data_IF_911831667882
#
_entry.id   IF_911831667882
#
_cell.length_a   1.000
_cell.length_b   1.000
_cell.length_c   1.000
_cell.angle_alpha   90.00
_cell.angle_beta   90.00
_cell.angle_gamma   90.00
#
_symmetry.space_group_name_H-M   'P 1'
#
loop_
_entity.id
_entity.type
_entity.pdbx_description
1 polymer ?
#
# COMPACT_ATOMS: atom_id res chain seq x y z
N UNK A 1 -49.86 31.46 3.52
CA UNK A 1 -48.91 32.43 4.12
C UNK A 1 -48.48 31.20 5.53
N UNK A 2 -47.72 30.52 5.14
CA UNK A 2 -47.31 29.64 6.31
C UNK A 2 -46.87 30.35 7.91
N UNK A 3 -47.37 30.04 9.11
CA UNK A 3 -47.11 30.89 9.92
C UNK A 3 -45.44 30.71 10.41
N UNK A 4 -44.58 31.62 10.75
CA UNK A 4 -43.42 31.57 10.91
C UNK A 4 -43.65 31.14 12.26
N UNK A 5 -42.87 29.49 12.85
CA UNK A 5 -42.94 29.36 14.00
C UNK A 5 -41.41 30.30 14.61
N UNK A 6 -42.63 31.30 15.62
CA UNK A 6 -41.94 32.05 16.56
C UNK A 6 -41.34 30.87 17.67
N UNK A 7 -40.28 30.36 17.71
CA UNK A 7 -40.03 30.26 18.88
C UNK A 7 -39.96 31.52 20.01
N UNK A 8 -40.90 30.95 20.84
CA UNK A 8 -40.88 32.63 21.42
C UNK A 8 -39.74 32.34 22.47
N UNK A 9 -38.73 33.42 22.62
CA UNK A 9 -38.02 34.85 23.83
C UNK A 9 -36.68 35.44 22.93
N UNK A 10 -36.78 36.52 22.93
CA UNK A 10 -35.25 36.86 22.38
C UNK A 10 -34.18 36.68 23.06
N UNK A 11 -33.50 36.18 21.94
CA UNK A 11 -32.12 35.61 22.40
C UNK A 11 -31.08 36.65 22.31
N UNK A 12 -30.04 36.60 22.54
CA UNK A 12 -28.68 37.18 22.55
C UNK A 12 -27.90 36.51 21.70
N UNK A 13 -28.04 37.12 20.70
CA UNK A 13 -26.97 37.12 19.02
C UNK A 13 -25.90 37.76 19.13
N UNK A 14 -25.55 38.60 19.73
CA UNK A 14 -24.62 38.96 20.10
C UNK A 14 -24.33 40.71 20.16
N UNK A 15 -25.49 41.26 19.88
CA UNK A 15 -26.09 42.95 19.82
C UNK A 15 -26.10 43.35 20.81
N UNK A 16 -26.39 44.80 21.01
CA UNK A 16 -27.05 44.95 22.11
C UNK A 16 -28.59 44.97 22.85
N UNK A 17 -29.20 44.91 21.91
CA UNK A 17 -30.41 44.57 21.50
C UNK A 17 -30.80 43.27 21.59
N UNK A 18 -31.49 42.16 22.23
CA UNK A 18 -32.09 40.29 21.96
C UNK A 18 -32.79 40.72 20.97
N UNK A 19 -32.74 39.83 19.97
CA UNK A 19 -33.83 39.49 18.89
C UNK A 19 -33.58 38.14 18.34
N UNK A 20 -34.82 37.61 17.35
CA UNK A 20 -34.64 36.28 16.71
C UNK A 20 -33.86 36.53 15.46
N UNK A 21 -32.71 35.17 16.06
CA UNK A 21 -31.64 34.90 14.46
C UNK A 21 -32.95 34.28 13.59
N UNK A 22 -32.21 34.05 12.74
CA UNK A 22 -33.28 33.48 11.70
C UNK A 22 -32.12 31.86 12.15
N UNK A 23 -33.22 31.23 11.93
CA UNK A 23 -33.27 29.58 11.49
C UNK A 23 -33.03 29.26 10.48
N UNK A 24 -31.92 28.08 10.57
CA UNK A 24 -31.10 27.37 9.06
C UNK A 24 -32.29 27.40 8.51
N UNK A 25 -32.80 27.68 6.76
CA UNK A 25 -33.74 27.43 5.98
C UNK A 25 -34.57 28.18 6.12
N UNK A 26 -34.73 29.13 6.96
CA UNK A 26 -35.98 30.78 6.79
C UNK A 26 -35.67 31.17 5.49
N UNK A 27 -37.04 31.06 4.99
CA UNK A 27 -37.23 32.03 3.91
C UNK A 27 -37.35 33.70 3.90
N UNK A 28 -36.53 34.23 5.00
CA UNK A 28 -35.40 35.27 5.40
C UNK A 28 -34.53 34.95 5.14
N UNK A 29 -33.50 34.32 4.73
CA UNK A 29 -31.96 34.56 4.58
C UNK A 29 -32.20 34.53 2.88
N UNK A 30 -31.12 35.52 2.48
CA UNK A 30 -30.95 36.20 1.43
C UNK A 30 -32.44 36.54 0.73
N UNK A 31 -33.51 36.88 1.23
CA UNK A 31 -34.19 37.55 0.88
C UNK A 31 -34.90 38.63 0.46
N UNK A 32 -33.57 39.46 0.77
CA UNK A 32 -33.93 41.05 1.20
C UNK A 32 -33.70 41.82 -0.02
N UNK A 33 -33.78 42.71 -0.28
CA UNK A 33 -32.77 43.71 -1.30
C UNK A 33 -31.88 44.95 -0.63
N UNK A 34 -30.78 44.26 -1.77
CA UNK A 34 -29.65 45.06 -1.27
C UNK A 34 -29.44 46.68 -1.42
N UNK A 35 -30.30 46.95 -2.14
CA UNK A 35 -30.51 48.61 -2.80
C UNK A 35 -31.61 49.32 -1.58
N UNK A 36 -31.67 48.69 -0.76
CA UNK A 36 -32.99 48.64 0.88
C UNK A 36 -32.37 48.64 1.97
N UNK A 37 -30.87 48.34 2.06
CA UNK A 37 -29.98 48.58 2.99
C UNK A 37 -29.51 49.92 3.42
N UNK A 38 -30.23 50.93 4.23
CA UNK A 38 -29.75 51.43 5.05
C UNK A 38 -28.32 51.44 6.12
N UNK A 39 -28.08 50.80 6.08
CA UNK A 39 -26.93 50.38 7.31
C UNK A 39 -25.91 49.14 6.36
N UNK A 40 -24.19 49.52 6.21
CA UNK A 40 -23.19 48.78 6.01
C UNK A 40 -22.92 47.63 6.98
N UNK A 41 -23.80 47.93 8.14
CA UNK A 41 -23.58 47.06 9.30
C UNK A 41 -24.46 46.37 9.68
N UNK A 42 -24.98 45.16 10.57
CA UNK A 42 -26.32 45.00 10.96
C UNK A 42 -25.80 44.82 12.37
N UNK A 43 -27.35 44.95 12.94
CA UNK A 43 -27.62 45.49 14.54
C UNK A 43 -25.87 44.79 15.43
N UNK A 44 -25.77 44.01 15.01
CA UNK A 44 -24.36 43.44 15.92
C UNK A 44 -23.04 43.97 15.43
N UNK A 45 -23.21 44.56 14.52
CA UNK A 45 -21.92 45.54 14.15
C UNK A 45 -21.46 44.67 12.68
N UNK A 46 -21.99 43.20 12.63
CA UNK A 46 -21.33 42.75 11.59
C UNK A 46 -21.71 42.99 10.13
N UNK A 47 -20.76 43.16 9.22
CA UNK A 47 -21.20 42.90 7.40
C UNK A 47 -22.32 42.50 7.40
N UNK A 48 -23.29 43.86 6.77
CA UNK A 48 -24.79 43.25 6.56
C UNK A 48 -24.88 42.84 4.94
N UNK A 49 -24.11 43.08 3.59
CA UNK A 49 -23.59 42.70 2.87
C UNK A 49 -22.70 41.94 2.44
N UNK A 50 -23.11 40.61 2.50
CA UNK A 50 -22.33 39.17 2.13
C UNK A 50 -22.84 38.27 0.94
N UNK A 51 -23.87 39.17 0.38
CA UNK A 51 -24.86 38.87 -0.84
C UNK A 51 -25.81 38.82 -1.30
N UNK A 52 -26.81 38.72 -1.21
CA UNK A 52 -28.28 39.08 -0.89
C UNK A 52 -28.40 39.22 0.31
N UNK A 53 -28.98 40.29 0.61
CA UNK A 53 -29.38 40.76 2.54
C UNK A 53 -30.18 39.75 3.02
N UNK A 54 -30.28 39.49 4.85
CA UNK A 54 -31.30 39.10 5.06
C UNK A 54 -32.85 39.90 5.22
N UNK A 55 -33.80 39.54 5.07
CA UNK A 55 -35.03 39.83 5.87
C UNK A 55 -34.88 39.62 7.71
N UNK A 56 -34.44 40.90 8.17
CA UNK A 56 -34.16 40.98 9.47
C UNK A 56 -33.54 41.98 10.20
N UNK A 57 -32.84 41.93 11.41
CA UNK A 57 -31.96 42.53 12.35
C UNK A 57 -30.75 42.28 12.22
N UNK A 58 -30.42 41.02 11.82
CA UNK A 58 -29.23 40.04 11.84
C UNK A 58 -29.26 39.65 10.10
N UNK A 59 -27.48 39.78 9.89
CA UNK A 59 -27.42 39.01 8.84
C UNK A 59 -26.40 37.48 9.13
N UNK A 60 -27.15 36.42 8.56
CA UNK A 60 -26.54 34.93 8.72
C UNK A 60 -25.23 34.72 7.72
N UNK A 61 -24.38 34.97 8.32
CA UNK A 61 -23.22 34.56 7.76
C UNK A 61 -22.74 33.30 8.65
N UNK A 62 -23.00 32.10 7.87
CA UNK A 62 -22.16 30.60 8.83
C UNK A 62 -21.43 30.43 7.86
N UNK A 63 -20.21 29.90 8.61
CA UNK A 63 -19.22 29.20 8.31
C UNK A 63 -19.22 27.66 8.77
N UNK A 64 -18.15 26.89 8.46
CA UNK A 64 -18.02 25.48 8.81
C UNK A 64 -16.98 25.81 9.72
N UNK A 65 -16.47 24.58 10.51
CA UNK A 65 -15.63 24.24 11.25
C UNK A 65 -15.33 22.46 11.88
N UNK A 66 -14.39 22.06 11.00
CA UNK A 66 -14.36 20.33 11.22
C UNK A 66 -14.62 20.30 13.01
N UNK A 67 -14.98 19.23 13.48
CA UNK A 67 -14.98 18.81 14.98
C UNK A 67 -14.59 17.55 15.29
N UNK A 68 -14.93 16.57 14.38
CA UNK A 68 -14.82 15.04 14.13
C UNK A 68 -14.11 14.37 13.29
N UNK A 69 -13.78 13.66 13.29
CA UNK A 69 -13.30 12.21 12.09
C UNK A 69 -12.00 13.17 11.34
N UNK A 70 -11.11 14.49 11.28
CA UNK A 70 -9.87 15.17 10.43
C UNK A 70 -8.36 14.16 11.08
N UNK A 71 -7.35 13.98 9.95
CA UNK A 71 -6.54 13.27 10.54
C UNK A 71 -6.01 12.37 10.54
N UNK A 72 -7.78 11.40 10.04
CA UNK A 72 -7.87 9.82 10.45
C UNK A 72 -7.21 9.04 9.29
N UNK A 73 -6.75 7.44 9.56
CA UNK A 73 -6.07 6.74 8.57
C UNK A 73 -6.90 5.56 9.10
N UNK A 74 -7.36 4.53 8.00
CA UNK A 74 -7.61 3.23 7.48
C UNK A 74 -7.02 2.65 6.47
N UNK A 75 -7.39 1.04 7.03
CA UNK A 75 -6.77 0.01 5.91
C UNK A 75 -7.63 0.39 4.48
N UNK A 76 -7.22 0.30 3.13
CA UNK A 76 -8.02 -0.03 2.28
C UNK A 76 -9.51 -0.89 2.21
N UNK A 77 -10.43 -0.47 2.00
CA UNK A 77 -11.58 -1.03 2.26
C UNK A 77 -12.14 -1.61 3.31
N UNK A 78 -11.50 -0.64 4.16
CA UNK A 78 -12.70 -0.65 5.69
C UNK A 78 -12.85 0.53 5.92
N UNK A 79 -13.78 0.88 7.05
CA UNK A 79 -13.99 1.93 7.63
C UNK A 79 -13.20 2.84 8.23
N UNK A 80 -13.47 4.32 7.84
CA UNK A 80 -12.74 5.17 8.70
C UNK A 80 -13.53 4.87 10.67
N UNK A 81 -12.78 4.88 11.53
CA UNK A 81 -13.27 4.87 13.06
C UNK A 81 -13.59 6.00 13.49
N UNK A 82 -13.58 7.27 13.15
CA UNK A 82 -14.85 8.20 13.59
C UNK A 82 -15.55 9.06 12.01
N UNK A 83 -16.94 9.20 12.55
CA UNK A 83 -17.00 9.91 11.65
C UNK A 83 -17.23 10.98 11.45
N UNK A 84 -16.83 12.19 9.69
CA UNK A 84 -16.58 13.14 10.20
C UNK A 84 -17.79 14.23 10.18
N UNK A 85 -17.50 15.05 10.99
CA UNK A 85 -18.40 15.70 11.36
C UNK A 85 -18.21 17.50 11.54
N UNK A 86 -18.65 18.18 10.76
CA UNK A 86 -18.92 19.68 11.32
C UNK A 86 -19.59 20.53 12.12
N UNK A 87 -19.49 21.72 12.50
CA UNK A 87 -20.26 22.45 13.63
C UNK A 87 -20.40 24.08 12.65
N UNK A 88 -21.50 24.17 12.68
CA UNK A 88 -21.76 25.93 12.07
C UNK A 88 -21.36 26.99 13.35
N UNK A 89 -20.34 27.75 12.41
CA UNK A 89 -19.89 29.02 12.70
C UNK A 89 -20.43 30.24 12.89
N UNK A 90 -20.78 31.19 13.65
CA UNK A 90 -21.38 32.37 13.04
C UNK A 90 -19.92 33.20 12.72
N UNK A 91 -20.27 34.45 11.85
CA UNK A 91 -19.10 35.26 11.94
C UNK A 91 -18.02 35.97 12.87
N UNK A 92 -18.35 35.40 14.07
CA UNK A 92 -17.94 36.14 15.24
C UNK A 92 -16.35 34.50 15.84
N UNK A 93 -16.90 33.72 14.90
CA UNK A 93 -16.28 32.47 15.58
C UNK A 93 -16.98 31.37 16.42
N UNK A 94 -17.86 32.01 17.14
CA UNK A 94 -18.68 30.88 17.60
C UNK A 94 -19.60 30.00 17.45
N UNK A 95 -20.01 29.13 18.32
CA UNK A 95 -20.84 28.16 17.49
C UNK A 95 -22.15 28.58 16.82
N UNK A 96 -23.07 28.43 16.11
CA UNK A 96 -24.17 28.85 15.84
C UNK A 96 -25.47 27.58 15.79
N UNK A 97 -26.79 27.58 16.74
CA UNK A 97 -27.30 27.08 16.48
C UNK A 97 -27.96 27.07 15.00
N UNK A 98 -28.47 25.88 14.91
CA UNK A 98 -29.38 25.91 13.40
C UNK A 98 -29.83 24.27 13.07
N UNK A 99 -30.50 23.76 13.14
CA UNK A 99 -31.41 22.19 12.74
C UNK A 99 -32.09 22.27 10.96
N UNK A 100 -31.41 21.21 10.61
CA UNK A 100 -31.89 21.01 9.38
C UNK A 100 -31.07 21.96 7.88
N UNK A 101 -30.21 22.31 8.55
CA UNK A 101 -29.61 22.95 6.89
C UNK A 101 -28.57 21.50 6.79
N UNK A 102 -28.58 21.90 5.61
CA UNK A 102 -28.02 20.84 4.37
C UNK A 102 -26.43 21.11 3.89
N UNK A 103 -25.65 20.04 4.72
CA UNK A 103 -24.47 20.21 4.54
C UNK A 103 -24.35 18.88 3.48
N UNK A 104 -23.28 19.05 2.31
CA UNK A 104 -22.48 18.18 1.74
C UNK A 104 -20.95 17.91 1.77
N UNK A 105 -20.45 16.60 2.11
CA UNK A 105 -19.79 15.63 2.28
C UNK A 105 -19.12 15.14 0.54
N UNK A 106 -18.00 15.86 0.29
CA UNK A 106 -17.61 15.67 -1.36
C UNK A 106 -16.42 15.06 -1.39
N UNK A 107 -15.76 13.59 -1.52
CA UNK A 107 -14.98 12.72 -1.74
C UNK A 107 -14.03 12.97 -2.68
N UNK A 108 -12.87 12.82 -3.06
CA UNK A 108 -12.13 12.81 -4.09
C UNK A 108 -12.80 11.83 -4.93
N UNK A 109 -12.42 12.57 -6.44
CA UNK A 109 -13.24 11.35 -7.50
C UNK A 109 -11.95 10.40 -8.41
N UNK A 110 -10.72 10.88 -7.96
CA UNK A 110 -9.80 10.51 -8.72
C UNK A 110 -8.67 9.92 -7.43
N UNK A 111 -8.02 8.40 -7.56
CA UNK A 111 -6.89 8.02 -6.32
C UNK A 111 -7.55 7.62 -5.33
N UNK A 112 -7.16 7.72 -4.38
CA UNK A 112 -7.43 7.42 -2.79
C UNK A 112 -8.48 8.25 -2.80
N UNK A 113 -9.60 7.24 -2.05
CA UNK A 113 -10.80 8.34 -1.83
C UNK A 113 -11.71 7.26 -0.69
N UNK A 114 -12.92 7.46 -0.53
CA UNK A 114 -13.50 7.04 0.33
C UNK A 114 -15.22 7.06 -0.54
N UNK A 115 -16.44 5.91 0.30
CA UNK A 115 -17.64 6.21 -0.14
C UNK A 115 -18.49 6.27 1.17
N UNK A 116 -19.66 7.03 1.49
CA UNK A 116 -20.42 7.05 2.21
C UNK A 116 -21.58 6.39 1.97
N UNK A 117 -21.83 5.12 2.86
CA UNK A 117 -22.68 4.20 2.76
C UNK A 117 -24.51 4.56 3.13
N UNK A 118 -24.36 6.15 3.77
CA UNK A 118 -25.86 6.26 3.32
C UNK A 118 -26.20 7.64 2.54
N UNK A 119 -25.15 7.88 1.43
CA UNK A 119 -24.82 8.97 0.83
C UNK A 119 -24.02 9.83 1.74
N UNK A 120 -24.27 11.15 0.68
CA UNK A 120 -23.27 12.25 0.90
C UNK A 120 -23.18 13.61 1.37
N UNK A 121 -24.68 14.32 1.88
CA UNK A 121 -25.71 14.89 2.35
C UNK A 121 -25.97 14.82 3.75
N UNK A 122 -26.09 15.44 4.50
CA UNK A 122 -26.27 15.26 5.85
C UNK A 122 -27.35 16.61 6.38
N UNK A 123 -27.91 16.90 7.42
CA UNK A 123 -28.67 17.81 7.71
C UNK A 123 -27.94 17.73 9.05
N UNK A 124 -27.67 19.09 9.26
CA UNK A 124 -27.69 19.92 10.72
C UNK A 124 -28.37 19.56 12.13
N UNK A 125 -28.29 19.39 13.31
CA UNK A 125 -28.87 19.28 14.54
C UNK A 125 -29.14 20.73 15.39
N UNK A 126 -29.92 20.30 15.77
CA UNK A 126 -30.29 21.41 17.49
C UNK A 126 -29.08 22.66 17.40
N UNK A 127 -27.83 21.88 17.52
CA UNK A 127 -26.33 22.24 18.41
C UNK A 127 -26.05 23.05 16.83
N UNK A 128 -26.33 22.84 15.95
CA UNK A 128 -25.41 23.35 14.69
C UNK A 128 -24.83 21.98 13.95
N UNK A 129 -24.64 21.11 14.14
CA UNK A 129 -23.28 20.18 14.47
C UNK A 129 -24.58 18.71 12.84
N UNK A 130 -23.46 18.86 12.07
CA UNK A 130 -23.50 17.57 11.34
C UNK A 130 -22.26 17.12 10.74
N UNK A 131 -22.78 15.71 11.21
CA UNK A 131 -22.73 14.38 11.38
C UNK A 131 -22.64 13.72 10.24
N UNK A 132 -21.56 12.85 9.23
CA UNK A 132 -21.13 12.50 8.22
C UNK A 132 -21.99 11.18 8.13
N UNK A 133 -22.28 10.37 7.00
CA UNK A 133 -22.87 8.92 7.50
C UNK A 133 -21.20 8.23 7.44
N UNK A 134 -20.86 6.86 7.95
CA UNK A 134 -19.60 6.60 8.06
C UNK A 134 -19.25 6.18 6.26
N UNK A 135 -18.11 6.51 6.33
CA UNK A 135 -16.87 6.78 4.98
C UNK A 135 -16.06 5.70 5.03
N UNK A 136 -16.33 4.32 4.00
CA UNK A 136 -15.33 3.71 3.50
C UNK A 136 -14.57 3.99 2.54
N UNK A 137 -13.31 3.51 3.15
CA UNK A 137 -12.05 3.43 1.93
C UNK A 137 -12.13 2.94 0.87
N UNK A 138 -11.73 3.38 -0.49
CA UNK A 138 -11.45 2.32 -1.49
C UNK A 138 -10.46 1.75 -1.42
N UNK A 139 -10.36 0.93 -2.18
CA UNK A 139 -9.41 0.52 -2.45
C UNK A 139 -7.14 0.67 -2.74
N UNK A 140 -7.27 1.78 -3.11
CA UNK A 140 -5.99 2.53 -3.13
C UNK A 140 -5.62 3.56 -2.06
N UNK A 141 -4.33 3.15 -1.75
CA UNK A 141 -3.90 3.70 -0.87
C UNK A 141 -2.90 5.38 -1.10
N UNK A 142 -3.59 5.80 -0.37
CA UNK A 142 -2.13 7.34 -0.31
C UNK A 142 -3.75 8.19 0.58
N UNK A 143 -2.58 9.72 0.39
CA UNK A 143 -3.81 10.78 1.12
C UNK A 143 -4.58 11.28 0.05
N UNK A 144 -5.92 11.32 0.92
CA UNK A 144 -7.30 12.38 -0.10
C UNK A 144 -7.69 12.83 0.88
N UNK A 145 -8.39 14.25 0.28
CA UNK A 145 -9.55 14.51 0.93
C UNK A 145 -10.87 14.28 0.60
N UNK A 146 -11.67 15.27 1.70
CA UNK A 146 -13.02 14.92 1.73
C UNK A 146 -13.51 16.58 2.15
N UNK A 147 -14.16 17.46 1.40
CA UNK A 147 -14.20 18.63 1.23
C UNK A 147 -16.22 18.55 2.07
N UNK A 148 -16.37 18.96 3.08
CA UNK A 148 -17.58 19.53 3.92
C UNK A 148 -17.83 21.14 2.99
N UNK A 149 -19.16 21.43 2.65
CA UNK A 149 -19.41 22.16 1.98
C UNK A 149 -20.69 22.64 2.75
N UNK A 150 -20.93 24.30 2.65
CA UNK A 150 -22.16 25.20 3.15
C UNK A 150 -22.18 26.13 2.32
N UNK A 151 -23.22 26.73 1.24
CA UNK A 151 -23.35 27.98 1.02
C UNK A 151 -21.71 28.61 0.40
N UNK A 152 -20.88 28.06 0.05
CA UNK A 152 -19.75 28.49 -0.35
C UNK A 152 -18.67 28.54 0.75
N UNK A 153 -18.61 28.33 1.78
CA UNK A 153 -17.67 27.75 2.97
C UNK A 153 -17.62 26.56 2.50
N UNK A 154 -16.39 26.12 2.95
CA UNK A 154 -15.64 24.90 2.62
C UNK A 154 -14.84 24.44 3.68
N UNK A 155 -14.77 22.75 4.29
CA UNK A 155 -13.94 22.45 5.74
C UNK A 155 -13.35 21.30 4.53
N UNK A 156 -11.85 21.17 4.64
CA UNK A 156 -11.22 19.74 4.31
C UNK A 156 -11.34 18.51 5.25
N UNK A 157 -11.19 17.48 5.42
CA UNK A 157 -10.83 16.67 5.92
C UNK A 157 -9.39 16.10 5.24
N UNK A 158 -8.55 15.48 6.34
CA UNK A 158 -7.20 14.84 5.35
C UNK A 158 -7.51 13.28 5.73
N UNK A 159 -7.63 12.65 4.98
CA UNK A 159 -7.76 11.22 5.59
C UNK A 159 -6.50 10.36 4.49
N UNK A 160 -6.13 9.38 5.20
CA UNK A 160 -5.19 8.48 4.74
C UNK A 160 -5.62 7.17 4.62
N UNK A 161 -5.95 6.55 3.43
CA UNK A 161 -5.83 4.77 2.77
C UNK A 161 -4.55 4.29 3.02
N UNK A 162 -4.26 3.39 4.31
CA UNK A 162 -2.83 2.83 4.62
C UNK A 162 -3.18 1.24 3.60
N UNK A 163 -2.26 0.74 3.18
CA UNK A 163 -1.85 -0.79 2.54
C UNK A 163 -2.61 -1.71 3.30
N UNK A 164 -3.52 -2.38 2.84
CA UNK A 164 -3.65 -3.99 3.76
C UNK A 164 -2.53 -5.09 4.00
N UNK A 165 -2.98 -5.93 4.62
CA UNK A 165 -1.52 -7.18 4.80
C UNK A 165 -1.25 -7.42 3.79
N UNK A 166 -0.16 -8.06 3.77
CA UNK A 166 0.35 -8.84 2.81
C UNK A 166 -0.40 -9.93 2.01
N UNK A 167 -0.94 -9.97 1.33
CA UNK A 167 -1.38 -11.55 0.61
C UNK A 167 -0.95 -11.76 -0.59
N UNK A 168 -0.06 -11.42 -1.77
CA UNK A 168 0.71 -12.09 -2.55
C UNK A 168 1.99 -11.85 -2.62
N UNK A 169 1.95 -12.48 -2.81
CA UNK A 169 4.09 -12.70 -3.60
C UNK A 169 4.14 -12.84 -4.69
N UNK A 170 4.69 -12.03 -5.38
CA UNK A 170 5.31 -12.34 -7.42
C UNK A 170 6.64 -12.47 -7.37
N UNK A 171 7.20 -13.21 -8.20
CA UNK A 171 8.71 -12.99 -8.77
C UNK A 171 8.69 -12.04 -9.56
N UNK A 172 9.15 -11.51 -9.83
CA UNK A 172 9.72 -10.72 -10.92
C UNK A 172 11.03 -10.66 -11.40
N UNK A 173 12.15 -11.37 -10.90
CA UNK A 173 13.51 -11.58 -11.30
C UNK A 173 14.16 -12.60 -10.50
N UNK A 174 15.20 -13.47 -11.16
CA UNK A 174 15.87 -14.65 -10.83
C UNK A 174 15.36 -15.65 -10.72
N UNK A 175 14.32 -15.90 -11.31
CA UNK A 175 13.61 -17.38 -11.45
C UNK A 175 14.10 -18.04 -12.25
N UNK A 176 14.49 -19.54 -12.18
CA UNK A 176 14.92 -20.25 -13.59
C UNK A 176 16.49 -20.45 -13.98
N UNK A 177 17.15 -19.46 -13.01
CA UNK A 177 18.64 -19.41 -13.68
C UNK A 177 19.42 -20.12 -13.55
N UNK A 178 20.78 -20.53 -13.90
CA UNK A 178 21.62 -20.66 -13.37
C UNK A 178 23.04 -20.22 -13.32
N UNK A 179 23.94 -20.96 -12.47
CA UNK A 179 25.47 -20.27 -12.14
C UNK A 179 26.45 -21.74 -12.01
N UNK A 180 27.47 -21.45 -12.31
CA UNK A 180 28.76 -22.43 -12.51
C UNK A 180 28.68 -22.52 -10.95
N UNK A 181 29.20 -23.47 -10.48
CA UNK A 181 29.72 -23.64 -8.70
C UNK A 181 30.56 -22.58 -8.75
N UNK A 182 30.22 -21.78 -7.05
CA UNK A 182 31.22 -20.82 -6.39
C UNK A 182 31.09 -19.33 -7.73
N UNK A 183 29.91 -19.15 -8.13
CA UNK A 183 30.17 -18.16 -9.31
C UNK A 183 28.79 -17.26 -8.62
N UNK A 184 28.72 -16.24 -8.54
CA UNK A 184 27.76 -15.52 -8.43
C UNK A 184 26.68 -15.72 -9.62
N UNK A 185 25.24 -15.83 -9.46
CA UNK A 185 24.27 -15.49 -10.74
C UNK A 185 24.24 -14.66 -10.54
N UNK A 186 24.06 -14.18 -12.81
CA UNK A 186 23.78 -13.40 -13.60
C UNK A 186 22.35 -12.10 -12.70
N UNK A 187 21.29 -12.68 -12.42
CA UNK A 187 20.39 -11.95 -11.60
C UNK A 187 19.91 -12.36 -10.42
N UNK A 188 19.98 -10.82 -9.46
CA UNK A 188 19.70 -10.87 -8.42
C UNK A 188 18.17 -11.12 -8.28
N UNK A 189 17.66 -12.35 -7.21
CA UNK A 189 16.22 -12.89 -6.85
C UNK A 189 15.46 -11.49 -6.67
N UNK A 190 14.22 -11.35 -7.24
CA UNK A 190 13.61 -9.88 -6.89
C UNK A 190 12.24 -10.24 -7.41
N UNK A 191 11.45 -10.02 -5.38
CA UNK A 191 9.85 -10.26 -5.73
C UNK A 191 9.18 -8.87 -5.47
N UNK A 192 8.25 -9.19 -5.93
CA UNK A 192 7.02 -8.13 -5.45
C UNK A 192 5.92 -8.50 -4.35
N UNK A 193 5.69 -7.61 -3.45
CA UNK A 193 4.79 -8.30 -2.18
C UNK A 193 3.80 -6.85 -2.00
N UNK A 194 2.40 -7.52 -2.42
CA UNK A 194 1.12 -6.40 -2.43
C UNK A 194 0.16 -7.03 -1.77
N UNK A 195 -0.52 -6.08 -1.43
CA UNK A 195 -1.83 -6.75 -0.59
C UNK A 195 -3.10 -6.86 -1.59
N UNK A 196 -4.22 -7.17 -1.17
CA UNK A 196 -5.32 -8.36 -1.97
C UNK A 196 -5.18 -7.34 -3.07
N UNK A 197 -5.54 -6.16 -2.93
CA UNK A 197 -5.88 -5.19 -3.77
C UNK A 197 -4.77 -4.95 -5.09
N UNK A 198 -3.87 -5.43 -4.90
CA UNK A 198 -2.64 -4.90 -5.81
C UNK A 198 -1.79 -4.21 -5.16
N UNK A 199 -2.05 -3.61 -4.13
CA UNK A 199 -0.89 -1.95 -3.49
C UNK A 199 0.01 -2.73 -3.03
N UNK A 200 1.54 -2.34 -3.51
CA UNK A 200 2.38 -2.39 -2.90
C UNK A 200 2.88 -2.07 -1.15
N UNK A 201 3.42 -3.27 -0.88
CA UNK A 201 3.86 -3.10 0.72
C UNK A 201 4.96 -2.57 0.99
N UNK A 202 5.41 -1.34 1.50
CA UNK A 202 6.41 -1.08 2.09
C UNK A 202 7.17 -1.24 3.36
N UNK A 203 8.43 -1.50 3.39
CA UNK A 203 8.98 -2.27 4.47
C UNK A 203 8.31 -3.45 5.34
N UNK A 204 8.09 -4.09 4.04
CA UNK A 204 7.71 -5.42 4.93
C UNK A 204 8.78 -6.71 4.74
N UNK A 205 9.08 -7.57 5.76
CA UNK A 205 10.16 -7.82 5.75
C UNK A 205 9.79 -9.19 4.77
N UNK A 206 10.60 -9.65 4.02
CA UNK A 206 10.66 -10.75 3.18
C UNK A 206 11.95 -11.72 3.73
N UNK A 207 12.09 -13.09 3.90
CA UNK A 207 12.91 -14.34 4.22
C UNK A 207 12.95 -15.17 3.12
N UNK A 208 14.19 -15.09 2.94
CA UNK A 208 14.67 -16.36 1.40
C UNK A 208 15.33 -17.26 2.29
N UNK A 209 14.69 -19.03 2.43
CA UNK A 209 15.24 -19.57 2.67
C UNK A 209 15.99 -20.60 1.43
N UNK A 210 17.64 -21.16 1.73
CA UNK A 210 18.02 -21.75 0.60
C UNK A 210 18.03 -23.30 1.68
N UNK A 211 18.22 -24.12 0.64
CA UNK A 211 18.51 -25.72 1.67
C UNK A 211 19.30 -25.76 2.14
N UNK A 212 19.57 -26.36 3.45
CA UNK A 212 20.64 -26.66 4.15
C UNK A 212 21.69 -28.18 4.00
N UNK A 213 21.34 -28.74 2.88
CA UNK A 213 22.38 -29.69 2.32
C UNK A 213 21.99 -29.70 0.76
N UNK A 214 22.95 -30.29 0.41
CA UNK A 214 23.47 -30.45 -1.43
C UNK A 214 23.38 -28.77 -2.24
N UNK A 215 22.60 -29.33 -3.18
CA UNK A 215 22.69 -28.03 -4.52
C UNK A 215 22.63 -26.85 -3.43
N UNK A 216 22.62 -25.55 -3.27
CA UNK A 216 22.34 -24.66 -2.54
C UNK A 216 23.30 -22.80 -3.02
N UNK A 217 22.28 -21.72 -2.68
CA UNK A 217 22.84 -20.60 -2.94
C UNK A 217 23.07 -20.05 -1.53
N UNK A 218 24.50 -19.35 -1.72
CA UNK A 218 25.39 -18.22 -0.85
C UNK A 218 24.22 -16.72 -0.57
N UNK A 219 23.04 -16.54 0.21
CA UNK A 219 22.62 -15.21 -0.20
C UNK A 219 23.48 -14.00 0.74
N UNK A 220 23.87 -12.54 0.10
CA UNK A 220 24.18 -11.62 0.85
C UNK A 220 23.03 -11.06 1.92
N UNK A 221 22.02 -11.65 2.04
CA UNK A 221 21.18 -10.68 3.26
C UNK A 221 20.18 -12.35 2.95
N UNK A 222 19.79 -12.90 4.08
CA UNK A 222 18.56 -14.23 4.26
C UNK A 222 17.59 -13.12 4.42
N UNK A 223 17.56 -12.06 4.52
CA UNK A 223 16.20 -10.99 5.26
C UNK A 223 16.05 -9.45 4.60
N UNK A 224 15.37 -9.43 3.79
CA UNK A 224 15.62 -7.96 3.60
C UNK A 224 14.02 -7.09 3.64
N UNK A 225 13.99 -5.96 3.73
CA UNK A 225 12.36 -5.00 3.62
C UNK A 225 12.30 -5.08 2.37
N UNK A 226 11.00 -4.93 1.79
CA UNK A 226 10.58 -4.27 0.44
C UNK A 226 10.95 -2.65 0.50
N UNK A 227 11.21 -1.96 -0.74
CA UNK A 227 11.06 -0.70 -1.18
C UNK A 227 9.66 -0.02 -1.16
N UNK A 228 9.35 1.24 -1.74
CA UNK A 228 8.28 2.08 -1.71
C UNK A 228 7.67 1.77 -2.54
N UNK A 229 8.24 0.69 -3.49
CA UNK A 229 7.34 0.31 -4.77
C UNK A 229 6.76 -1.64 -4.41
N UNK A 230 7.37 -1.88 -3.36
CA UNK A 230 6.88 -3.48 -2.66
C UNK A 230 8.21 -4.31 -3.17
N UNK A 231 8.89 -3.65 -3.16
CA UNK A 231 10.18 -4.68 -4.53
C UNK A 231 11.20 -5.49 -3.08
N UNK A 232 11.44 -6.57 -2.92
CA UNK A 232 12.36 -7.06 -2.41
C UNK A 232 13.54 -7.67 -2.92
N UNK A 233 15.01 -7.39 -2.64
CA UNK A 233 16.16 -8.10 -3.47
C UNK A 233 17.18 -8.53 -2.80
N UNK A 234 17.85 -9.34 -3.35
CA UNK A 234 18.78 -10.51 -2.88
C UNK A 234 19.86 -10.93 -4.14
N UNK A 235 21.08 -10.53 -3.61
CA UNK A 235 22.36 -10.97 -4.44
C UNK A 235 22.79 -12.33 -3.77
N UNK A 236 23.15 -13.18 -4.96
CA UNK A 236 23.54 -14.85 -4.26
C UNK A 236 24.34 -15.76 -5.50
N UNK A 237 25.16 -16.43 -4.69
CA UNK A 237 25.99 -17.26 -5.21
C UNK A 237 26.11 -18.24 -5.19
N UNK A 238 26.33 -19.32 -6.17
CA UNK A 238 25.89 -20.70 -6.35
C UNK A 238 27.20 -21.56 -5.27
N UNK A 239 26.86 -22.11 -4.52
CA UNK A 239 27.40 -23.12 -3.60
C UNK A 239 28.62 -24.00 -4.52
N UNK A 240 29.13 -24.96 -3.77
CA UNK A 240 30.11 -26.14 -4.70
C UNK A 240 29.10 -27.51 -5.15
N UNK A 241 28.07 -27.58 -4.99
CA UNK A 241 27.30 -28.70 -4.84
C UNK A 241 26.50 -28.54 -6.31
N UNK A 242 26.61 -29.30 -7.62
CA UNK A 242 25.83 -29.17 -8.21
C UNK A 242 24.67 -29.23 -8.56
N UNK A 243 23.61 -28.85 -8.99
CA UNK A 243 22.22 -29.45 -9.00
C UNK A 243 21.47 -28.74 -8.84
N UNK A 244 19.96 -28.61 -9.29
CA UNK A 244 18.72 -28.24 -8.92
C UNK A 244 18.04 -28.23 -7.42
N UNK A 245 18.00 -26.67 -7.31
CA UNK A 245 17.47 -26.62 -5.86
C UNK A 245 16.23 -25.57 -5.76
N UNK A 246 15.35 -25.50 -4.50
CA UNK A 246 14.22 -23.98 -4.64
C UNK A 246 14.98 -23.08 -3.14
N UNK A 247 14.66 -22.11 -3.61
CA UNK A 247 14.62 -21.28 -2.41
C UNK A 247 12.49 -20.71 -1.98
N UNK A 248 12.45 -20.95 -0.63
CA UNK A 248 11.36 -20.70 -0.28
C UNK A 248 11.26 -19.16 -0.35
N UNK A 249 9.98 -18.48 -0.73
CA UNK A 249 10.32 -16.48 0.15
C UNK A 249 9.05 -16.79 1.07
N UNK A 250 9.31 -16.34 2.07
CA UNK A 250 8.73 -16.29 3.33
C UNK A 250 8.00 -15.29 3.48
N UNK A 251 7.15 -14.75 3.41
CA UNK A 251 6.50 -13.02 4.00
C UNK A 251 5.07 -13.56 4.86
N UNK A 252 5.43 -12.67 6.17
CA UNK A 252 4.34 -13.36 7.19
C UNK A 252 2.88 -12.72 6.36
N UNK A 253 1.93 -14.14 6.86
CA UNK A 253 0.13 -13.66 5.82
C UNK A 253 -0.01 -13.96 4.62
N UNK A 254 0.91 -14.49 4.20
CA UNK A 254 1.34 -14.82 2.88
C UNK A 254 1.63 -16.48 2.50
N UNK A 255 0.77 -17.49 1.47
CA UNK A 255 1.46 -18.75 1.36
C UNK A 255 2.78 -18.51 0.28
N UNK A 256 3.92 -19.22 0.79
CA UNK A 256 5.43 -18.70 0.39
C UNK A 256 5.49 -19.21 -0.95
N UNK A 257 6.42 -18.28 -1.57
CA UNK A 257 6.58 -18.99 -2.89
C UNK A 257 7.89 -19.58 -3.00
N UNK A 258 8.08 -19.95 -4.30
CA UNK A 258 9.19 -21.22 -4.64
C UNK A 258 10.30 -20.47 -5.95
N UNK A 259 11.42 -20.17 -5.75
CA UNK A 259 12.09 -19.91 -6.87
C UNK A 259 13.53 -21.07 -7.28
N UNK A 260 13.49 -21.48 -7.91
CA UNK A 260 14.02 -22.78 -8.88
C UNK A 260 15.40 -22.32 -9.41
N UNK A 261 16.21 -22.84 -8.97
CA UNK A 261 17.83 -22.01 -9.61
C UNK A 261 18.25 -23.46 -9.47
N UNK A 262 19.45 -24.03 -10.17
CA UNK A 262 20.61 -24.57 -10.57
C UNK A 262 21.92 -23.99 -10.62
N UNK A 263 22.73 -24.81 -9.75
CA UNK A 263 24.21 -24.63 -10.31
C UNK A 263 24.62 -25.73 -10.85
N UNK A 264 25.69 -25.31 -11.69
CA UNK A 264 26.15 -25.88 -13.05
C UNK A 264 27.40 -26.48 -12.99
N UNK A 265 27.68 -27.66 -13.49
CA UNK A 265 29.19 -27.94 -13.35
C UNK A 265 30.18 -27.16 -14.06
N UNK A 266 31.11 -26.69 -13.49
CA UNK A 266 32.63 -25.87 -13.89
C UNK A 266 33.33 -26.95 -15.02
N UNK A 267 33.14 -26.98 -16.17
CA UNK A 267 33.54 -28.00 -16.81
C UNK A 267 35.01 -27.14 -17.45
N UNK A 268 35.54 -26.08 -17.47
CA UNK A 268 36.58 -25.53 -17.81
C UNK A 268 37.74 -25.59 -17.06
N UNK A 269 37.30 -25.97 -15.35
CA UNK A 269 38.31 -26.70 -14.83
C UNK A 269 38.60 -27.55 -14.50
N UNK A 270 37.30 -28.41 -15.28
CA UNK A 270 37.90 -30.09 -15.55
C UNK A 270 38.59 -30.18 -16.62
N UNK A 271 38.74 -29.52 -17.88
CA UNK A 271 39.41 -29.06 -18.96
C UNK A 271 40.66 -29.00 -19.07
N UNK A 272 41.18 -27.95 -18.24
CA UNK A 272 42.35 -27.72 -17.25
C UNK A 272 43.47 -28.85 -17.08
N UNK A 273 42.53 -29.32 -16.04
CA UNK A 273 42.70 -30.57 -15.34
C UNK A 273 43.21 -31.69 -16.34
N UNK A 274 42.72 -31.98 -17.98
CA UNK A 274 42.82 -32.95 -18.52
C UNK A 274 44.07 -32.52 -19.69
N UNK A 275 44.27 -31.70 -20.13
CA UNK A 275 44.77 -30.83 -20.85
C UNK A 275 46.75 -30.74 -20.18
N UNK A 276 46.45 -30.95 -18.89
CA UNK A 276 48.11 -30.64 -18.17
C UNK A 276 48.63 -31.58 -18.16
N UNK A 277 47.72 -33.26 -18.21
CA UNK A 277 48.33 -34.31 -17.59
C UNK A 277 48.46 -35.58 -19.08
N UNK A 278 49.51 -35.55 -19.78
CA UNK A 278 50.18 -36.39 -20.89
C UNK A 278 49.54 -37.80 -21.00
N UNK A 279 48.66 -37.96 -19.52
CA UNK A 279 48.12 -39.65 -19.56
C UNK A 279 46.91 -39.24 -19.43
N UNK A 280 45.93 -39.92 -20.47
CA UNK A 280 44.59 -40.06 -20.36
C UNK A 280 43.62 -39.88 -19.01
N UNK A 281 44.55 -41.62 -18.03
CA UNK A 281 43.62 -42.61 -17.06
C UNK A 281 44.04 -41.62 -15.79
N UNK A 282 44.68 -41.09 -15.83
CA UNK A 282 45.11 -40.29 -14.48
C UNK A 282 44.23 -38.74 -14.36
N UNK A 283 44.24 -38.19 -15.28
CA UNK A 283 42.80 -36.91 -15.93
C UNK A 283 41.63 -37.34 -15.25
N UNK A 284 41.48 -38.43 -15.81
CA UNK A 284 39.62 -39.27 -15.49
C UNK A 284 39.58 -39.39 -14.17
N UNK A 285 40.50 -39.88 -13.57
CA UNK A 285 40.40 -40.09 -12.00
C UNK A 285 40.71 -38.88 -11.15
N UNK A 286 41.87 -37.99 -11.85
CA UNK A 286 41.34 -36.77 -10.81
C UNK A 286 40.59 -35.99 -10.78
N UNK A 287 39.40 -35.69 -11.95
CA UNK A 287 38.17 -35.16 -12.42
C UNK A 287 37.39 -36.46 -12.09
N UNK A 288 37.17 -37.38 -11.36
CA UNK A 288 36.25 -38.38 -10.70
C UNK A 288 36.05 -37.59 -9.10
N UNK A 289 37.44 -37.88 -8.81
CA UNK A 289 37.58 -36.98 -7.35
C UNK A 289 37.21 -36.08 -7.02
N UNK A 290 37.39 -35.13 -7.38
CA UNK A 290 37.13 -33.38 -7.21
C UNK A 290 35.25 -33.16 -7.52
N UNK A 291 34.59 -33.96 -7.98
CA UNK A 291 33.23 -33.79 -8.75
C UNK A 291 32.00 -34.89 -7.74
N UNK A 292 31.76 -35.12 -6.68
CA UNK A 292 30.90 -35.77 -6.09
C UNK A 292 29.67 -35.38 -6.84
N UNK A 293 28.95 -36.85 -7.88
CA UNK A 293 27.40 -36.60 -7.95
C UNK A 293 27.85 -36.23 -9.60
N UNK A 294 28.43 -36.43 -10.10
CA UNK A 294 28.38 -36.42 -11.70
C UNK A 294 28.51 -37.64 -12.48
N UNK A 295 27.04 -38.53 -12.95
CA UNK A 295 27.66 -39.19 -14.17
C UNK A 295 28.57 -38.88 -14.92
N UNK A 296 30.08 -38.82 -15.08
CA UNK A 296 30.04 -38.46 -16.51
C UNK A 296 30.26 -39.63 -17.93
N UNK A 297 29.42 -39.04 -18.89
CA UNK A 297 29.10 -40.12 -20.01
C UNK A 297 30.04 -39.54 -20.77
N UNK A 298 31.44 -40.66 -20.49
CA UNK A 298 32.74 -40.99 -21.50
C UNK A 298 32.49 -40.31 -22.88
N UNK A 299 33.24 -39.47 -23.42
CA UNK A 299 33.23 -39.47 -24.36
C UNK A 299 33.61 -40.36 -25.37
N UNK A 300 33.29 -41.12 -26.15
CA UNK A 300 33.73 -42.10 -27.33
C UNK A 300 34.95 -42.15 -27.47
N UNK A 301 35.89 -42.15 -26.53
CA UNK A 301 37.63 -42.41 -26.54
C UNK A 301 37.50 -43.67 -27.28
N UNK A 302 38.23 -44.31 -28.08
CA UNK A 302 38.54 -45.77 -29.00
C UNK A 302 38.11 -46.59 -27.56
N UNK A 303 37.55 -47.24 -27.84
CA UNK A 303 37.38 -49.07 -27.04
C UNK A 303 39.00 -49.57 -26.82
N UNK A 304 39.59 -49.37 -27.41
CA UNK A 304 40.78 -50.36 -28.34
C UNK A 304 42.52 -50.21 -27.53
N UNK A 305 42.71 -49.00 -26.58
CA UNK A 305 43.46 -48.55 -26.19
C UNK A 305 43.47 -49.02 -24.25
N UNK A 306 42.33 -48.95 -24.29
CA UNK A 306 42.57 -49.16 -22.60
C UNK A 306 42.00 -50.59 -22.15
N UNK A 307 42.93 -51.75 -21.57
CA UNK A 307 42.29 -52.93 -20.99
C UNK A 307 40.79 -52.93 -20.13
N UNK A 308 40.36 -54.09 -20.81
CA UNK A 308 39.09 -54.34 -19.61
C UNK A 308 38.61 -54.27 -18.47
N UNK A 309 39.58 -54.49 -17.69
CA UNK A 309 40.02 -54.33 -16.11
C UNK A 309 40.76 -53.07 -15.91
N UNK A 310 41.06 -52.11 -16.76
CA UNK A 310 40.73 -50.53 -16.55
C UNK A 310 39.69 -49.61 -16.81
N UNK A 311 38.96 -50.24 -17.88
CA UNK A 311 37.66 -49.84 -18.25
C UNK A 311 36.46 -50.00 -16.79
N UNK A 312 36.74 -51.21 -16.00
CA UNK A 312 36.22 -51.91 -14.84
C UNK A 312 36.64 -50.93 -13.92
N UNK A 313 37.83 -50.53 -13.39
CA UNK A 313 38.31 -49.67 -12.16
C UNK A 313 37.44 -48.50 -12.20
N UNK A 314 37.33 -47.90 -13.66
CA UNK A 314 37.01 -46.35 -14.13
C UNK A 314 35.44 -46.05 -13.47
N UNK A 315 34.96 -47.55 -14.25
CA UNK A 315 33.46 -47.68 -13.95
C UNK A 315 32.75 -48.07 -12.58
N UNK A 316 33.93 -48.84 -11.51
CA UNK A 316 33.09 -48.42 -10.03
C UNK A 316 33.64 -47.50 -9.10
N UNK A 317 35.04 -46.60 -10.12
CA UNK A 317 35.36 -45.28 -8.65
C UNK A 317 34.25 -44.22 -9.61
N UNK A 318 33.24 -43.99 -10.51
CA UNK A 318 32.57 -43.39 -11.03
C UNK A 318 31.31 -43.24 -10.99
N UNK A 319 30.78 -44.44 -10.66
CA UNK A 319 29.44 -44.62 -10.29
C UNK A 319 29.55 -44.38 -8.32
N UNK A 320 28.48 -43.69 -8.01
CA UNK A 320 27.57 -43.52 -6.51
C UNK A 320 27.30 -45.34 -5.97
N UNK A 321 28.11 -45.79 -5.19
CA UNK A 321 27.34 -46.65 -4.72
C UNK A 321 25.88 -46.38 -4.36
N UNK A 322 24.67 -46.71 -5.80
CA UNK A 322 23.21 -47.17 -5.44
C UNK A 322 23.29 -48.54 -4.29
N UNK A 323 23.89 -48.91 -3.00
CA UNK A 323 23.44 -49.81 -2.39
C UNK A 323 23.24 -48.97 -1.04
N UNK A 324 21.89 -49.08 -0.85
CA UNK A 324 21.07 -49.07 0.55
C UNK A 324 20.28 -47.31 1.09
#
# INVERSE_FOLDING_TARGET
MGKIPCSKHWLNNGGFTLTHGLQGGSPALNAGDNTLTASTTDQRGATRISGIVDIGAVESQLTLSATAGNNQSTTVDTLFGTDLAVTLQNEFGGTAPGAGISITFTPATLGASGTFSGGNTVITNASGTATANPLQANTIIGNHTVAASLDGSNVNFNLTNTVGDAANVTIVNGNNQSAITNQTFNESLKVLITDDFGNPIANQTVTFAVPTAGASAILNQNSVTTDSNGFATVGLTANGNVGSYVILVNVDGTDGNTISLTNDLDIDALQYLVDRDQDPIDSLTNACQTVPAVKLELPSVERDDLGLDEMIELNEQCLPVAKN
#
